data_IF_792908867658
#
_entry.id   IF_792908867658
#
_cell.length_a   1.000
_cell.length_b   1.000
_cell.length_c   1.000
_cell.angle_alpha   90.00
_cell.angle_beta   90.00
_cell.angle_gamma   90.00
#
_symmetry.space_group_name_H-M   'P 1'
#
loop_
_entity.id
_entity.type
_entity.pdbx_description
1 polymer ?
#
# COMPACT_ATOMS: atom_id res chain seq x y z
N UNK A 1 -21.67 -18.17 -0.19
CA UNK A 1 -21.09 -17.18 0.37
C UNK A 1 -22.02 -16.40 1.86
N UNK A 2 -23.41 -17.11 2.20
CA UNK A 2 -23.65 -16.49 3.30
C UNK A 2 -23.42 -17.68 4.41
N UNK A 3 -22.18 -18.47 4.58
CA UNK A 3 -21.68 -18.78 5.80
C UNK A 3 -20.36 -18.24 5.95
N UNK A 4 -19.63 -17.69 4.56
CA UNK A 4 -18.60 -16.88 4.87
C UNK A 4 -18.53 -15.59 5.59
N UNK A 5 -20.07 -14.79 4.98
CA UNK A 5 -20.45 -13.99 5.76
C UNK A 5 -21.52 -14.07 7.16
N UNK A 6 -21.91 -14.90 7.93
CA UNK A 6 -21.75 -15.25 8.92
C UNK A 6 -20.59 -15.31 9.40
N UNK A 7 -19.42 -16.14 9.09
CA UNK A 7 -18.59 -16.49 10.28
C UNK A 7 -17.09 -15.00 10.02
N UNK A 8 -17.09 -14.54 9.09
CA UNK A 8 -16.42 -13.05 9.18
C UNK A 8 -17.52 -11.73 9.86
N UNK A 9 -18.73 -11.92 10.16
CA UNK A 9 -19.34 -11.09 10.70
C UNK A 9 -18.93 -11.34 12.27
N UNK A 10 -19.38 -13.18 12.52
CA UNK A 10 -18.60 -13.22 13.81
C UNK A 10 -17.78 -12.57 14.43
N UNK A 11 -16.44 -12.91 14.15
CA UNK A 11 -15.08 -12.49 14.03
C UNK A 11 -15.44 -10.98 14.18
N UNK A 12 -15.70 -10.29 13.63
CA UNK A 12 -15.87 -8.59 13.39
C UNK A 12 -16.46 -8.08 14.85
N UNK A 13 -17.68 -8.97 14.70
CA UNK A 13 -18.30 -8.48 16.54
C UNK A 13 -17.43 -8.98 17.83
N UNK A 14 -17.10 -9.77 17.42
CA UNK A 14 -15.88 -10.98 18.50
C UNK A 14 -14.67 -10.05 19.16
N UNK A 15 -14.06 -9.58 17.84
CA UNK A 15 -12.64 -9.41 18.29
C UNK A 15 -12.77 -7.56 17.74
N UNK A 16 -13.85 -6.69 17.53
CA UNK A 16 -13.62 -5.29 16.73
C UNK A 16 -12.55 -5.45 15.84
N UNK A 17 -12.63 -5.78 15.12
CA UNK A 17 -11.81 -5.72 13.72
C UNK A 17 -11.86 -4.54 13.36
N UNK A 18 -10.53 -3.64 12.89
CA UNK A 18 -11.02 -2.80 11.96
C UNK A 18 -10.39 -2.92 10.85
N UNK A 19 -10.15 -3.70 10.42
CA UNK A 19 -9.34 -4.28 8.93
C UNK A 19 -9.65 -5.71 8.67
N UNK A 20 -9.94 -6.40 7.60
CA UNK A 20 -9.96 -7.51 6.94
C UNK A 20 -9.37 -7.63 5.58
N UNK A 21 -7.94 -8.24 5.73
CA UNK A 21 -7.36 -8.72 4.73
C UNK A 21 -8.02 -10.09 4.18
N UNK A 22 -8.58 -10.10 3.14
CA UNK A 22 -9.26 -11.40 2.23
C UNK A 22 -8.34 -12.08 0.95
N UNK A 23 -7.13 -12.95 1.31
CA UNK A 23 -6.52 -13.35 0.27
C UNK A 23 -7.13 -14.62 0.14
N UNK A 24 -7.82 -14.47 -0.97
CA UNK A 24 -8.56 -15.60 -1.67
C UNK A 24 -7.99 -15.76 -2.82
N UNK A 25 -7.69 -17.83 -2.95
CA UNK A 25 -7.74 -17.99 -4.37
C UNK A 25 -8.82 -17.76 -5.34
N UNK A 26 -8.77 -17.03 -6.29
CA UNK A 26 -10.18 -16.94 -7.55
C UNK A 26 -10.23 -18.23 -8.18
N UNK A 27 -11.05 -18.80 -9.03
CA UNK A 27 -11.24 -19.54 -9.95
C UNK A 27 -10.53 -18.73 -11.64
N UNK A 28 -10.24 -17.20 -11.06
CA UNK A 28 -9.01 -17.00 -11.83
C UNK A 28 -7.65 -17.45 -11.58
N UNK A 29 -7.41 -17.97 -10.87
CA UNK A 29 -5.94 -18.09 -10.55
C UNK A 29 -4.84 -17.53 -11.04
N UNK A 30 -3.75 -16.51 -10.75
CA UNK A 30 -2.97 -15.70 -11.57
C UNK A 30 -2.19 -16.61 -11.73
N UNK A 31 -1.43 -17.62 -11.39
CA UNK A 31 -0.74 -18.98 -11.51
C UNK A 31 -0.77 -20.00 -12.10
N UNK A 32 -2.11 -20.07 -12.88
CA UNK A 32 -2.34 -21.08 -13.93
C UNK A 32 -2.36 -22.24 -13.47
N UNK A 33 -2.73 -22.87 -12.25
CA UNK A 33 -2.57 -23.83 -11.17
C UNK A 33 -3.66 -24.77 -12.41
N UNK A 34 -5.04 -24.36 -11.96
CA UNK A 34 -6.54 -24.55 -12.23
C UNK A 34 -6.83 -24.16 -13.77
N UNK A 35 -7.81 -24.90 -14.65
CA UNK A 35 -8.60 -24.29 -15.51
C UNK A 35 -9.35 -23.21 -15.13
N UNK A 36 -9.64 -22.27 -16.02
CA UNK A 36 -10.28 -21.08 -15.81
C UNK A 36 -11.68 -21.07 -15.62
N UNK A 37 -12.13 -20.64 -14.09
CA UNK A 37 -13.29 -20.56 -13.94
C UNK A 37 -13.92 -22.08 -12.93
N UNK A 38 -15.30 -22.02 -13.01
CA UNK A 38 -15.72 -23.43 -12.36
C UNK A 38 -16.83 -24.12 -13.54
N UNK A 39 -16.31 -25.21 -13.82
CA UNK A 39 -17.33 -25.83 -14.99
C UNK A 39 -18.49 -27.30 -13.86
N UNK A 40 -19.28 -26.92 -12.63
CA UNK A 40 -20.04 -27.28 -11.92
C UNK A 40 -21.31 -27.03 -12.18
N UNK A 41 -22.37 -27.74 -11.95
CA UNK A 41 -23.66 -27.59 -12.74
C UNK A 41 -24.90 -27.28 -11.70
N UNK A 42 -24.20 -27.60 -10.23
CA UNK A 42 -25.16 -28.03 -9.38
C UNK A 42 -24.87 -26.68 -8.18
N UNK A 43 -23.76 -25.66 -8.08
CA UNK A 43 -23.98 -24.43 -7.47
C UNK A 43 -25.16 -23.94 -7.63
N UNK A 44 -25.46 -23.12 -6.20
CA UNK A 44 -26.65 -22.59 -6.26
C UNK A 44 -26.75 -21.18 -6.81
N UNK A 45 -25.48 -20.80 -7.49
CA UNK A 45 -25.65 -19.75 -7.90
C UNK A 45 -24.90 -19.15 -9.08
N UNK A 46 -24.54 -20.52 -9.66
CA UNK A 46 -23.56 -20.42 -11.00
C UNK A 46 -24.12 -21.90 -11.02
N UNK A 47 -23.78 -21.96 -12.62
CA UNK A 47 -24.58 -23.08 -13.32
C UNK A 47 -23.13 -23.78 -14.20
N UNK A 48 -22.38 -23.39 -14.47
CA UNK A 48 -21.08 -23.76 -15.35
C UNK A 48 -20.20 -22.34 -15.65
N UNK A 49 -19.12 -22.55 -16.60
CA UNK A 49 -17.99 -22.06 -16.91
C UNK A 49 -18.67 -20.35 -17.07
N UNK A 50 -19.70 -20.36 -17.89
CA UNK A 50 -20.17 -18.65 -18.57
C UNK A 50 -20.39 -18.01 -17.72
N UNK A 51 -21.06 -18.29 -16.55
CA UNK A 51 -21.62 -17.67 -15.11
C UNK A 51 -20.75 -17.38 -13.86
N UNK A 52 -20.40 -18.53 -13.93
CA UNK A 52 -18.94 -18.77 -13.25
C UNK A 52 -18.17 -17.49 -12.56
N UNK A 53 -17.83 -16.42 -13.27
CA UNK A 53 -16.38 -15.82 -12.88
C UNK A 53 -17.51 -14.20 -12.62
N UNK A 54 -18.44 -14.05 -13.74
CA UNK A 54 -19.61 -12.96 -12.96
C UNK A 54 -20.16 -13.04 -11.33
N UNK A 55 -20.51 -14.32 -10.92
CA UNK A 55 -20.99 -14.87 -9.74
C UNK A 55 -20.23 -14.93 -8.49
N UNK A 56 -18.87 -15.15 -8.78
CA UNK A 56 -17.83 -14.98 -7.75
C UNK A 56 -17.37 -13.45 -8.04
N UNK A 57 -17.57 -12.82 -9.01
CA UNK A 57 -17.47 -11.30 -8.37
C UNK A 57 -18.99 -10.70 -8.03
N UNK A 58 -20.08 -11.23 -7.85
CA UNK A 58 -21.20 -10.70 -7.11
C UNK A 58 -21.06 -11.37 -5.56
N UNK A 59 -20.71 -12.58 -5.44
CA UNK A 59 -20.24 -12.93 -4.13
C UNK A 59 -19.49 -11.88 -2.92
N UNK A 60 -18.34 -11.46 -4.02
CA UNK A 60 -17.43 -10.81 -3.36
C UNK A 60 -18.21 -9.07 -2.82
N UNK A 61 -18.95 -8.72 -4.01
CA UNK A 61 -19.28 -7.40 -3.68
C UNK A 61 -20.28 -7.68 -2.44
N UNK A 62 -21.36 -8.68 -2.68
CA UNK A 62 -22.34 -8.86 -1.64
C UNK A 62 -21.50 -9.36 -0.72
N UNK A 63 -20.47 -9.88 0.17
CA UNK A 63 -19.91 -9.95 1.23
C UNK A 63 -19.16 -8.48 1.51
N UNK A 64 -18.66 -7.76 0.92
CA UNK A 64 -18.12 -6.28 1.11
C UNK A 64 -19.37 -5.52 1.78
N UNK A 65 -20.31 -5.47 1.05
CA UNK A 65 -21.21 -4.55 0.97
C UNK A 65 -22.44 -5.32 2.63
N UNK A 66 -22.46 -6.24 2.67
CA UNK A 66 -23.15 -6.54 3.87
C UNK A 66 -22.19 -6.50 5.01
N UNK A 67 -20.80 -6.73 5.07
CA UNK A 67 -19.77 -6.36 6.36
C UNK A 67 -20.07 -4.95 6.67
N UNK A 68 -19.67 -3.74 5.77
CA UNK A 68 -19.71 -3.00 5.56
C UNK A 68 -20.87 -2.40 6.54
N UNK A 69 -22.18 -2.48 6.19
CA UNK A 69 -23.58 -2.43 6.35
C UNK A 69 -23.86 -2.68 7.73
N UNK A 70 -23.18 -3.94 8.32
CA UNK A 70 -22.87 -4.16 9.47
C UNK A 70 -21.98 -3.12 10.69
N UNK A 71 -20.88 -3.24 9.84
CA UNK A 71 -19.47 -2.58 10.44
C UNK A 71 -19.06 -1.83 9.34
N UNK A 72 -19.40 -0.54 9.77
CA UNK A 72 -19.03 0.54 8.88
C UNK A 72 -17.57 1.62 9.17
N UNK A 73 -17.04 0.89 9.94
CA UNK A 73 -15.62 1.07 10.29
C UNK A 73 -14.64 0.05 10.08
N UNK A 74 -15.23 -1.20 9.13
CA UNK A 74 -14.47 -2.12 9.24
C UNK A 74 -13.86 -1.62 7.41
N UNK A 75 -12.37 -1.46 7.54
CA UNK A 75 -11.64 -1.67 6.01
C UNK A 75 -11.54 -3.15 5.72
N UNK A 76 -12.36 -3.78 4.65
CA UNK A 76 -12.04 -4.58 3.68
C UNK A 76 -11.12 -4.49 2.54
N UNK A 77 -10.63 -5.38 2.30
CA UNK A 77 -9.28 -5.40 1.34
C UNK A 77 -8.92 -7.20 1.02
N UNK A 78 -9.59 -6.94 -0.33
CA UNK A 78 -9.45 -8.30 -1.29
C UNK A 78 -7.93 -8.20 -1.87
N UNK A 79 -6.89 -9.12 -1.50
CA UNK A 79 -5.67 -9.56 -2.27
C UNK A 79 -6.41 -9.40 -4.06
N UNK A 80 -4.70 -9.31 -4.26
CA UNK A 80 -4.36 -9.58 -6.26
C UNK A 80 -5.10 -10.85 -6.37
N UNK A 81 -5.05 -11.94 -5.80
CA UNK A 81 -5.29 -13.27 -6.23
C UNK A 81 -7.15 -13.43 -5.74
N UNK A 82 -7.65 -12.70 -5.13
CA UNK A 82 -9.15 -12.82 -5.35
C UNK A 82 -9.49 -11.97 -6.62
N UNK A 83 -8.51 -11.34 -7.29
CA UNK A 83 -9.13 -10.75 -8.93
C UNK A 83 -8.63 -11.45 -9.74
N UNK A 84 -7.22 -12.69 -9.74
CA UNK A 84 -6.90 -13.12 -10.70
C UNK A 84 -5.78 -12.26 -11.13
N UNK A 85 -5.23 -11.81 -10.93
CA UNK A 85 -4.31 -10.32 -11.59
C UNK A 85 -3.45 -9.83 -10.50
N UNK A 86 -1.97 -9.90 -10.79
CA UNK A 86 -1.16 -9.26 -9.91
C UNK A 86 -1.10 -7.31 -10.59
N UNK A 87 -2.16 -7.26 -11.46
CA UNK A 87 -2.12 -5.78 -11.40
C UNK A 87 -3.77 -5.38 -10.82
N UNK A 88 -3.58 -4.03 -9.94
CA UNK A 88 -5.03 -3.69 -10.04
C UNK A 88 -5.55 -2.45 -10.63
N UNK A 89 -6.80 -3.42 -11.06
CA UNK A 89 -7.66 -2.31 -12.01
C UNK A 89 -8.59 -1.50 -11.08
N UNK A 90 -9.06 -0.17 -11.65
CA UNK A 90 -9.97 0.65 -11.47
C UNK A 90 -11.63 0.05 -10.72
N UNK A 91 -11.36 -1.13 -11.24
CA UNK A 91 -12.84 -1.53 -11.17
C UNK A 91 -12.60 -3.07 -9.80
N UNK A 92 -11.16 -3.26 -9.32
CA UNK A 92 -10.92 -3.72 -7.92
C UNK A 92 -11.45 -3.16 -6.98
N UNK A 93 -11.57 -1.17 -6.98
CA UNK A 93 -11.67 -0.58 -5.96
C UNK A 93 -13.61 -0.65 -5.82
N UNK A 94 -14.44 -1.11 -6.41
CA UNK A 94 -15.78 -1.29 -6.14
C UNK A 94 -15.77 -2.92 -5.31
N UNK A 95 -14.76 -3.44 -4.99
CA UNK A 95 -14.83 -4.51 -4.42
C UNK A 95 -14.27 -4.38 -2.80
N UNK A 96 -13.15 -3.28 -2.62
CA UNK A 96 -12.07 -3.22 -1.60
C UNK A 96 -11.55 -1.77 -1.35
N UNK A 97 -11.90 -1.52 -0.02
CA UNK A 97 -11.41 -0.48 0.18
C UNK A 97 -9.75 -0.03 0.24
N UNK A 98 -9.16 -1.23 0.09
CA UNK A 98 -7.38 -1.02 0.02
C UNK A 98 -7.23 -2.53 -1.14
N UNK A 99 -6.19 -2.22 -1.85
CA UNK A 99 -5.69 -3.12 -3.01
C UNK A 99 -4.43 -3.70 -2.41
N UNK A 100 -4.24 -5.11 -2.22
CA UNK A 100 -2.86 -5.23 -1.82
C UNK A 100 -2.21 -5.59 -3.44
N UNK A 101 -1.09 -4.81 -3.89
CA UNK A 101 -1.07 -5.03 -5.60
C UNK A 101 0.36 -5.92 -5.67
N UNK A 102 1.09 -6.58 -4.79
CA UNK A 102 1.89 -7.94 -5.23
C UNK A 102 2.17 -8.16 -3.58
N UNK A 103 3.17 -9.38 -3.57
CA UNK A 103 3.60 -10.41 -2.96
C UNK A 103 5.05 -9.92 -2.40
N UNK A 104 5.49 -8.57 -3.01
CA UNK A 104 7.23 -8.11 -3.57
C UNK A 104 7.26 -7.84 -2.08
N UNK A 105 8.54 -8.42 -1.11
CA UNK A 105 8.70 -8.20 -0.27
C UNK A 105 9.95 -7.31 0.43
N UNK A 106 10.82 -7.38 -1.05
CA UNK A 106 12.19 -6.78 -0.84
C UNK A 106 13.38 -7.60 0.00
N UNK A 107 12.95 -8.93 0.31
CA UNK A 107 13.93 -9.98 1.16
C UNK A 107 14.78 -10.08 0.40
N UNK A 108 14.88 -10.04 -0.57
CA UNK A 108 15.99 -10.89 -1.68
C UNK A 108 16.21 -9.84 -2.50
N UNK A 109 17.14 -8.59 -1.95
CA UNK A 109 17.59 -7.40 -2.88
C UNK A 109 18.55 -8.19 -4.41
N UNK A 110 18.95 -9.03 -4.61
CA UNK A 110 19.38 -9.18 -6.08
C UNK A 110 17.93 -10.08 -6.99
N UNK A 111 16.90 -10.07 -6.26
CA UNK A 111 15.91 -10.29 -7.14
C UNK A 111 15.00 -8.82 -7.06
N UNK A 112 14.71 -8.46 -6.07
CA UNK A 112 13.61 -7.56 -5.70
C UNK A 112 14.35 -6.57 -4.80
N UNK A 113 14.93 -5.70 -5.69
CA UNK A 113 15.41 -3.88 -4.32
C UNK A 113 14.46 -3.33 -4.09
N UNK A 114 15.07 -2.74 -3.28
CA UNK A 114 13.16 -1.60 -2.85
C UNK A 114 13.40 -0.28 -3.34
N UNK A 115 14.49 -0.40 -4.67
CA UNK A 115 14.33 0.93 -5.73
C UNK A 115 12.96 0.26 -6.37
N UNK A 116 13.53 -0.83 -7.32
CA UNK A 116 12.29 -1.54 -8.05
C UNK A 116 11.05 -1.73 -7.51
N UNK A 117 10.86 -2.17 -5.98
CA UNK A 117 9.16 -2.18 -5.52
C UNK A 117 8.67 -1.10 -5.73
N UNK A 118 9.74 0.71 -5.40
CA UNK A 118 9.09 1.70 -5.27
C UNK A 118 8.85 1.96 -6.55
N UNK A 119 9.81 2.33 -8.01
CA UNK A 119 9.51 2.27 -8.97
C UNK A 119 8.35 1.44 -9.83
N UNK A 120 7.65 0.10 -9.39
CA UNK A 120 6.83 -0.81 -9.73
C UNK A 120 5.48 0.22 -9.27
N UNK A 121 5.57 1.05 -7.89
CA UNK A 121 4.78 1.41 -7.08
C UNK A 121 3.81 2.72 -8.18
N UNK A 122 5.22 3.56 -8.66
CA UNK A 122 4.74 5.12 -9.28
C UNK A 122 3.93 4.28 -10.25
N UNK A 123 4.00 2.83 -10.90
CA UNK A 123 3.31 2.89 -12.38
C UNK A 123 2.10 2.72 -12.25
N UNK A 124 1.41 2.97 -10.76
CA UNK A 124 -0.03 2.48 -10.22
C UNK A 124 -0.49 4.00 -9.79
N UNK A 125 0.14 4.75 -9.54
CA UNK A 125 -0.15 5.97 -8.64
C UNK A 125 -0.47 6.81 -9.82
N UNK A 126 0.08 6.82 -10.97
CA UNK A 126 -1.23 7.51 -12.29
C UNK A 126 -1.91 7.25 -12.80
N UNK A 127 -3.14 5.88 -12.21
CA UNK A 127 -3.65 5.64 -12.79
C UNK A 127 -5.09 5.60 -11.29
N UNK A 128 -4.54 5.35 -10.07
CA UNK A 128 -5.15 4.74 -9.20
C UNK A 128 -4.95 5.81 -8.17
N UNK A 129 -5.63 6.41 -7.08
CA UNK A 129 -5.70 6.91 -5.84
C UNK A 129 -5.09 6.13 -5.00
N UNK A 130 -3.50 7.20 -4.55
CA UNK A 130 -2.36 6.31 -3.94
C UNK A 130 -2.90 6.27 -2.47
N UNK A 131 -3.69 6.70 -1.74
CA UNK A 131 -4.62 6.10 -0.05
C UNK A 131 -5.29 4.69 -0.58
N UNK A 132 -5.37 4.43 -1.87
CA UNK A 132 -5.86 3.42 -1.72
C UNK A 132 -4.95 1.97 -2.08
N UNK A 133 -3.68 1.92 -2.35
CA UNK A 133 -2.99 1.61 -2.96
C UNK A 133 -2.27 0.88 -2.07
N UNK A 134 -1.82 -0.75 -1.80
CA UNK A 134 -1.28 -0.91 -0.86
C UNK A 134 0.06 -1.92 -1.81
N UNK A 135 1.73 -1.62 -1.11
CA UNK A 135 1.83 -2.43 -2.44
C UNK A 135 2.62 -3.88 -1.68
N UNK A 136 2.30 -4.02 -0.99
CA UNK A 136 2.50 -6.09 -0.29
C UNK A 136 3.64 -5.61 0.88
N UNK A 137 3.63 -6.72 1.27
CA UNK A 137 4.53 -6.81 2.28
C UNK A 137 5.93 -6.73 2.63
N UNK A 138 6.08 -5.13 2.19
CA UNK A 138 7.17 -5.03 2.31
C UNK A 138 7.92 -5.02 3.46
N UNK A 139 9.48 -5.70 3.79
CA UNK A 139 9.63 -6.15 5.01
C UNK A 139 10.74 -4.81 5.34
N UNK A 140 10.57 -4.77 6.84
CA UNK A 140 11.67 -3.50 7.71
C UNK A 140 12.88 -4.70 7.59
N UNK A 141 14.07 -4.17 7.85
CA UNK A 141 15.14 -4.64 8.16
C UNK A 141 16.26 -3.10 8.59
N UNK A 142 16.97 -3.80 10.11
CA UNK A 142 17.74 -2.56 10.27
C UNK A 142 18.67 -1.75 9.22
N UNK A 143 19.10 -2.59 8.32
CA UNK A 143 20.40 -2.12 7.09
C UNK A 143 18.84 -1.20 6.37
N UNK A 144 17.77 -0.83 5.84
CA UNK A 144 16.62 -0.25 5.23
C UNK A 144 15.14 0.44 6.01
N UNK A 145 14.98 0.09 7.28
CA UNK A 145 13.45 0.34 7.50
C UNK A 145 13.65 1.76 7.04
N UNK A 146 13.69 2.78 7.09
CA UNK A 146 13.68 4.13 7.03
C UNK A 146 13.40 3.67 5.42
N UNK A 147 14.14 3.57 4.25
CA UNK A 147 13.57 3.49 3.08
C UNK A 147 12.36 2.62 2.68
N UNK A 148 12.43 1.38 3.27
CA UNK A 148 11.03 0.68 3.27
C UNK A 148 9.83 1.47 3.59
N UNK A 149 9.98 2.18 5.01
CA UNK A 149 8.69 2.85 5.07
C UNK A 149 8.53 4.01 4.59
N UNK A 150 9.53 4.81 3.92
CA UNK A 150 9.21 5.74 3.22
C UNK A 150 8.78 5.35 1.52
N UNK A 151 9.31 4.29 1.21
CA UNK A 151 8.65 3.07 -0.17
C UNK A 151 6.63 2.94 -0.05
N UNK A 152 6.69 2.54 1.66
CA UNK A 152 5.35 2.25 1.60
C UNK A 152 4.26 3.91 1.42
N UNK A 153 4.86 4.88 1.98
CA UNK A 153 4.54 5.98 1.83
C UNK A 153 3.85 6.87 0.59
N UNK A 154 4.38 6.04 -0.88
CA UNK A 154 3.89 6.21 -2.36
C UNK A 154 2.40 6.03 -2.15
N UNK A 155 1.51 4.94 -1.15
CA UNK A 155 0.29 4.47 -1.18
C UNK A 155 -0.11 4.60 0.44
N UNK A 156 -1.11 3.67 0.90
CA UNK A 156 -1.65 3.56 1.92
C UNK A 156 -0.50 2.25 3.08
N UNK A 157 0.11 3.09 4.12
CA UNK A 157 1.88 2.38 4.34
C UNK A 157 1.51 1.19 5.00
N UNK A 158 1.90 0.38 4.71
CA UNK A 158 1.48 -0.98 5.43
C UNK A 158 3.24 -1.50 5.22
N UNK A 159 3.79 -1.88 6.42
CA UNK A 159 5.10 -2.70 6.53
C UNK A 159 4.75 -4.28 7.07
N UNK A 160 5.82 -4.83 6.89
CA UNK A 160 6.38 -6.32 7.47
C UNK A 160 7.14 -6.02 8.15
N UNK A 161 7.25 -7.24 9.45
CA UNK A 161 8.78 -7.48 9.70
C UNK A 161 8.56 -7.44 11.08
N UNK A 162 9.92 -8.10 11.80
CA UNK A 162 10.12 -7.97 13.40
C UNK A 162 10.59 -6.80 13.74
N UNK A 163 9.70 -6.00 13.96
CA UNK A 163 10.35 -4.86 14.95
C UNK A 163 11.14 -5.03 15.78
N UNK A 164 11.32 -5.67 16.42
CA UNK A 164 12.02 -6.24 17.98
C UNK A 164 13.64 -6.54 17.45
N UNK A 165 13.74 -7.13 16.07
CA UNK A 165 15.56 -6.67 15.36
C UNK A 165 15.87 -5.83 15.33
N UNK A 166 15.29 -4.79 15.62
CA UNK A 166 15.53 -2.71 14.63
C UNK A 166 16.41 -2.57 16.18
N UNK A 167 17.41 -1.62 15.66
CA UNK A 167 17.94 -0.82 16.94
C UNK A 167 16.88 0.28 17.65
N UNK A 168 16.97 0.46 18.46
CA UNK A 168 16.52 1.54 19.14
C UNK A 168 16.48 3.17 18.45
N UNK A 169 17.85 3.18 17.74
CA UNK A 169 18.28 4.57 16.56
C UNK A 169 17.45 4.23 15.20
N UNK A 170 16.92 3.17 14.71
CA UNK A 170 16.46 3.01 13.60
C UNK A 170 14.54 2.82 14.06
N UNK A 171 14.02 2.76 15.57
CA UNK A 171 12.94 2.56 15.72
C UNK A 171 12.59 3.94 16.17
N UNK A 172 13.74 5.24 16.43
CA UNK A 172 13.51 6.27 16.65
C UNK A 172 13.20 7.18 15.50
N UNK A 173 13.87 6.78 14.78
CA UNK A 173 13.78 7.54 13.33
C UNK A 173 12.56 7.32 12.78
N UNK A 174 12.26 5.87 12.53
CA UNK A 174 10.25 5.38 12.05
C UNK A 174 9.34 5.94 12.64
N UNK A 175 9.72 6.06 13.98
CA UNK A 175 8.69 6.76 15.17
C UNK A 175 8.79 8.22 14.55
N UNK A 176 9.86 9.36 14.14
CA UNK A 176 9.84 10.93 13.51
C UNK A 176 8.47 10.86 12.22
N UNK A 177 9.68 9.71 11.05
CA UNK A 177 9.10 9.73 9.99
C UNK A 177 7.12 9.45 10.36
N UNK A 178 6.82 8.52 11.09
CA UNK A 178 5.62 8.25 10.96
C UNK A 178 4.82 9.46 11.69
N UNK A 179 4.93 9.87 12.91
CA UNK A 179 4.45 11.17 13.07
C UNK A 179 4.70 12.27 12.45
N UNK A 180 5.62 12.63 11.35
CA UNK A 180 5.31 13.41 10.69
C UNK A 180 4.09 13.24 9.35
N UNK A 181 4.47 11.83 8.51
CA UNK A 181 3.29 11.79 8.03
C UNK A 181 1.81 11.81 8.17
N UNK A 182 1.70 11.62 9.45
CA UNK A 182 0.28 11.52 10.27
C UNK A 182 -0.14 13.09 10.40
N UNK A 183 0.88 13.78 11.01
CA UNK A 183 0.23 14.73 10.73
C UNK A 183 0.46 15.83 8.78
N UNK A 184 0.98 15.17 8.44
CA UNK A 184 1.03 16.20 6.93
C UNK A 184 -0.49 15.27 6.65
N UNK A 185 -1.23 14.19 7.07
CA UNK A 185 -2.97 13.81 6.52
C UNK A 185 -3.79 14.01 7.28
N UNK A 186 -3.56 14.64 8.63
CA UNK A 186 -3.87 15.44 10.00
C UNK A 186 -4.56 16.93 8.69
N UNK A 187 -3.30 17.72 8.26
CA UNK A 187 -3.70 18.81 7.70
C UNK A 187 -3.86 18.77 6.39
N UNK A 188 -4.47 17.49 5.73
CA UNK A 188 -4.98 17.50 4.79
C UNK A 188 -5.02 15.54 3.96
N UNK A 189 -5.64 15.38 3.50
CA UNK A 189 -5.51 14.23 2.90
C UNK A 189 -5.40 13.65 1.36
N UNK A 190 -3.94 13.20 1.69
CA UNK A 190 -2.74 13.10 0.64
C UNK A 190 -3.05 12.35 -0.86
N UNK A 191 -3.99 12.38 -1.53
CA UNK A 191 -4.86 12.09 -2.31
C UNK A 191 -4.12 11.90 -3.38
N UNK A 192 -3.44 13.02 -3.82
CA UNK A 192 -2.44 13.73 -5.23
C UNK A 192 -1.10 12.56 -4.95
N UNK A 193 -0.99 12.11 -5.88
CA UNK A 193 0.76 11.54 -6.22
C UNK A 193 1.42 12.22 -7.43
N UNK A 194 3.18 12.73 -7.40
CA UNK A 194 3.77 12.70 -8.19
C UNK A 194 4.83 12.19 -8.28
N UNK A 195 5.70 11.82 -9.12
CA UNK A 195 6.93 11.49 -9.59
C UNK A 195 7.68 13.00 -9.45
N UNK A 196 9.00 13.23 -8.81
CA UNK A 196 9.59 14.06 -8.99
C UNK A 196 10.86 14.18 -9.50
N UNK A 197 11.45 13.05 -9.20
CA UNK A 197 12.77 12.51 -9.98
C UNK A 197 13.07 10.88 -10.40
N UNK A 198 13.32 10.43 -11.48
CA UNK A 198 13.65 9.04 -11.44
C UNK A 198 14.72 8.61 -11.99
N UNK A 199 15.85 8.91 -11.62
CA UNK A 199 17.39 8.74 -12.70
C UNK A 199 18.13 7.91 -11.54
N UNK A 200 19.62 7.52 -12.20
CA UNK A 200 20.35 6.61 -11.80
C UNK A 200 20.60 6.39 -10.33
N UNK A 201 21.07 7.62 -9.92
CA UNK A 201 21.77 8.43 -8.77
C UNK A 201 20.68 8.75 -7.74
N UNK A 202 19.30 9.62 -8.16
CA UNK A 202 18.36 9.86 -7.24
C UNK A 202 16.91 9.52 -7.73
N UNK A 203 16.47 9.04 -6.98
CA UNK A 203 14.32 9.10 -7.15
C UNK A 203 13.86 9.90 -5.85
N UNK A 204 12.66 10.69 -6.19
CA UNK A 204 11.39 10.99 -5.47
C UNK A 204 10.67 11.09 -6.26
N UNK A 205 9.45 10.97 -4.78
CA UNK A 205 7.99 11.75 -5.19
C UNK A 205 7.63 12.63 -4.25
N UNK A 206 6.24 12.41 -4.39
CA UNK A 206 5.37 13.84 -3.28
C UNK A 206 3.94 13.36 -3.13
N UNK A 207 3.52 13.56 -2.28
CA UNK A 207 2.14 13.29 -2.28
C UNK A 207 1.55 14.54 -1.63
N UNK A 208 0.39 15.02 -1.80
CA UNK A 208 0.11 16.50 -1.73
C UNK A 208 -1.50 16.26 -1.66
N UNK A 209 -2.04 17.46 -0.96
CA UNK A 209 -3.61 17.50 -0.76
C UNK A 209 -3.95 19.44 -1.43
N UNK A 210 -5.30 19.13 -2.04
CA UNK A 210 -5.47 20.62 -2.38
C UNK A 210 -5.95 22.09 -1.06
N UNK A 211 -5.77 21.24 -0.33
CA UNK A 211 -5.64 22.10 0.87
C UNK A 211 -4.11 22.23 1.05
N UNK A 212 -3.13 22.11 0.66
CA UNK A 212 -1.53 22.62 0.28
C UNK A 212 -0.77 21.72 1.24
N UNK A 213 -0.93 20.86 1.85
CA UNK A 213 -0.49 19.52 3.17
C UNK A 213 0.35 18.90 2.14
N UNK A 214 1.83 18.54 2.33
CA UNK A 214 2.19 17.87 1.36
C UNK A 214 3.42 16.80 1.80
N UNK A 215 3.97 16.02 1.48
CA UNK A 215 5.35 15.18 1.91
C UNK A 215 6.20 15.05 0.78
N UNK A 216 6.76 15.28 0.70
CA UNK A 216 7.93 14.66 -0.03
C UNK A 216 9.55 13.57 0.38
N UNK A 217 9.52 12.66 -0.67
CA UNK A 217 10.29 11.21 0.03
C UNK A 217 11.39 11.52 -0.93
N UNK A 218 12.78 11.62 -0.96
CA UNK A 218 13.74 11.63 -1.63
C UNK A 218 14.42 10.34 -1.24
N UNK A 219 15.24 9.72 -1.95
CA UNK A 219 15.92 8.57 -1.71
C UNK A 219 17.39 9.42 -2.69
N UNK A 220 18.84 8.86 -2.21
CA UNK A 220 19.85 9.39 -2.70
C UNK A 220 20.49 8.38 -3.06
N UNK A 221 20.93 7.73 -4.12
CA UNK A 221 21.91 6.24 -4.50
C UNK A 221 22.97 6.64 -4.99
N UNK A 222 23.33 7.96 -4.83
CA UNK A 222 25.13 7.97 -5.66
C UNK A 222 25.60 8.48 -4.17
N UNK A 223 27.20 8.59 -4.66
CA UNK A 223 28.24 8.48 -3.14
C UNK A 223 28.47 9.88 -2.90
N UNK A 224 27.43 11.23 -3.06
CA UNK A 224 27.70 12.09 -3.10
C UNK A 224 26.29 12.93 -2.42
N UNK A 225 26.48 13.72 -1.37
CA UNK A 225 25.29 14.54 -1.10
C UNK A 225 24.27 14.96 -2.38
N UNK A 226 23.06 15.08 -2.16
CA UNK A 226 22.22 15.61 -2.98
C UNK A 226 21.66 16.31 -2.85
N UNK A 227 20.94 17.90 -2.83
CA UNK A 227 20.30 18.64 -2.49
C UNK A 227 19.03 19.11 -2.94
N UNK A 228 17.84 19.17 -2.48
CA UNK A 228 16.80 19.58 -2.75
C UNK A 228 16.61 21.23 -2.74
N UNK A 229 15.42 21.42 -3.84
CA UNK A 229 15.84 23.55 -4.01
C UNK A 229 13.67 23.10 -3.46
N UNK A 230 13.68 23.35 -2.23
CA UNK A 230 12.58 23.45 -1.83
C UNK A 230 13.05 23.81 -0.43
N UNK A 231 12.82 25.00 -0.37
CA UNK A 231 13.01 25.79 1.26
C UNK A 231 11.60 25.79 1.79
N UNK A 232 10.31 25.62 1.69
CA UNK A 232 9.04 25.83 2.71
C UNK A 232 8.74 24.45 2.92
N UNK A 233 9.60 23.22 3.18
CA UNK A 233 9.90 22.11 3.73
C UNK A 233 10.56 21.76 4.79
N UNK A 234 10.14 21.24 5.98
CA UNK A 234 10.73 21.20 6.86
C UNK A 234 11.13 19.26 7.08
N UNK A 235 12.54 19.16 7.59
CA UNK A 235 13.09 17.36 7.15
C UNK A 235 12.64 16.93 8.65
N UNK A 236 11.90 16.12 8.21
CA UNK A 236 10.86 15.24 9.26
C UNK A 236 11.72 14.71 10.27
N UNK A 237 12.85 14.60 10.02
CA UNK A 237 13.56 13.71 11.00
C UNK A 237 14.31 14.88 12.41
N UNK A 238 14.52 16.29 11.88
CA UNK A 238 15.29 17.15 12.51
C UNK A 238 14.24 18.31 12.78
N UNK A 239 13.23 18.52 11.94
CA UNK A 239 12.43 19.60 12.17
C UNK A 239 12.90 21.04 11.78
N UNK A 240 14.12 20.75 11.00
CA UNK A 240 14.60 21.89 10.49
C UNK A 240 14.67 22.08 8.90
N UNK A 241 14.24 23.32 8.17
CA UNK A 241 14.48 23.54 6.97
C UNK A 241 15.71 22.37 6.09
N UNK A 242 15.70 21.68 6.06
CA UNK A 242 16.88 20.39 5.16
C UNK A 242 16.94 20.79 4.43
N UNK A 243 18.14 20.41 3.40
CA UNK A 243 17.99 20.49 2.04
C UNK A 243 18.82 19.85 1.44
N UNK A 244 19.84 18.88 2.12
CA UNK A 244 21.45 17.90 1.75
C UNK A 244 20.52 16.79 2.33
N UNK A 245 20.66 15.09 1.78
CA UNK A 245 20.35 14.51 1.48
C UNK A 245 21.75 13.71 1.47
N UNK A 246 21.97 13.30 2.66
CA UNK A 246 23.90 12.48 2.44
C UNK A 246 23.40 11.29 1.93
N UNK A 247 24.91 11.00 1.54
CA UNK A 247 25.36 9.41 0.17
C UNK A 247 23.84 8.28 0.44
N UNK A 248 23.65 7.39 -0.16
CA UNK A 248 22.96 6.69 0.22
C UNK A 248 22.28 6.51 1.87
N UNK A 249 21.63 7.48 1.64
CA UNK A 249 20.25 7.65 2.10
C UNK A 249 19.03 8.42 1.87
N UNK A 250 18.22 7.71 2.74
CA UNK A 250 16.70 8.63 2.49
C UNK A 250 16.12 9.81 3.61
N UNK A 251 15.39 10.72 2.80
CA UNK A 251 14.50 11.91 3.76
C UNK A 251 12.96 11.94 3.40
N UNK A 252 12.27 12.34 4.16
CA UNK A 252 11.28 12.86 4.44
C UNK A 252 11.39 14.00 4.61
N UNK A 253 10.65 15.27 3.65
CA UNK A 253 10.34 16.29 3.94
C UNK A 253 8.64 16.76 4.23
N UNK A 254 8.15 18.00 4.77
CA UNK A 254 6.69 18.15 4.67
C UNK A 254 6.63 19.22 5.11
N UNK A 255 5.47 19.60 4.55
CA UNK A 255 4.73 20.98 5.06
C UNK A 255 4.29 21.23 6.51
N UNK A 256 4.65 21.86 6.80
CA UNK A 256 3.97 22.04 8.52
C UNK A 256 2.72 23.36 8.30
N UNK A 257 1.30 22.83 8.38
CA UNK A 257 0.42 23.87 8.47
C UNK A 257 0.43 25.19 9.22
N UNK A 258 0.57 26.70 8.83
CA UNK A 258 0.91 27.27 9.35
C UNK A 258 -0.57 27.93 10.20
#
# INVERSE_FOLDING_TARGET
REEILRQTDEIARKYKVDYFKFDASSILSPYGVLPLGCHAKDHEHHHGFVDSIPEMFAGYKYLRDELQRRHPGLLIDFSFESFGCEQPTIAALEYSDLNHLTNDSGIRPSIQSIRRIRRNFYRHTGALPPERLMHGLVSVREENAAEVLLTSFVGAPLISGDLLKLSDGALARLKKLIAAFNLAVENGPLTSFEVVSDHAEQDSFRRYSDSGAEILCVFNHSDKPQEINRTDLLDAESGAPGKIIPPHDCRMFWKRSV
#
